data_IF_936590596015
#
_entry.id   IF_936590596015
#
_cell.length_a   1.000
_cell.length_b   1.000
_cell.length_c   1.000
_cell.angle_alpha   90.00
_cell.angle_beta   90.00
_cell.angle_gamma   90.00
#
_symmetry.space_group_name_H-M   'P 1'
#
loop_
_entity.id
_entity.type
_entity.pdbx_description
1 polymer ?
#
# COMPACT_ATOMS: atom_id res chain seq x y z
N UNK A 1 -17.90 18.65 -1.28
CA UNK A 1 -17.03 18.59 0.02
C UNK A 1 -16.50 19.49 1.32
N UNK A 2 -17.23 18.89 2.27
CA UNK A 2 -16.73 19.95 3.41
C UNK A 2 -15.80 19.76 4.14
N UNK A 3 -15.00 21.23 4.55
CA UNK A 3 -13.95 21.65 5.13
C UNK A 3 -13.71 20.53 6.34
N UNK A 4 -14.51 19.56 7.11
CA UNK A 4 -14.68 18.50 7.98
C UNK A 4 -14.55 17.65 7.21
N UNK A 5 -14.90 17.75 6.24
CA UNK A 5 -14.30 15.73 5.63
C UNK A 5 -12.91 15.81 5.15
N UNK A 6 -12.11 16.81 4.68
CA UNK A 6 -11.06 17.14 4.34
C UNK A 6 -10.34 16.79 5.39
N UNK A 7 -10.45 17.31 6.87
CA UNK A 7 -10.26 17.17 8.06
C UNK A 7 -9.52 15.55 8.09
N UNK A 8 -11.37 15.06 8.34
CA UNK A 8 -11.16 13.70 8.37
C UNK A 8 -10.21 12.50 7.23
N UNK A 9 -10.12 12.84 6.47
CA UNK A 9 -9.58 12.33 5.35
C UNK A 9 -7.80 12.44 5.31
N UNK A 10 -7.59 13.72 5.70
CA UNK A 10 -6.27 14.17 6.33
C UNK A 10 -6.12 12.93 7.58
N UNK A 11 -6.82 13.32 8.68
CA UNK A 11 -6.31 12.50 9.67
C UNK A 11 -6.60 10.91 9.78
N UNK A 12 -7.08 10.42 8.94
CA UNK A 12 -7.02 8.97 8.55
C UNK A 12 -5.52 8.67 7.50
N UNK A 13 -5.35 9.38 6.44
CA UNK A 13 -4.00 9.15 6.16
C UNK A 13 -2.69 9.60 6.98
N UNK A 14 -2.84 10.39 7.73
CA UNK A 14 -1.78 10.67 8.41
C UNK A 14 -1.68 9.66 9.84
N UNK A 15 -2.32 9.13 10.11
CA UNK A 15 -3.11 8.18 10.89
C UNK A 15 -2.01 6.78 10.39
N UNK A 16 -2.72 6.35 9.08
CA UNK A 16 -2.21 5.12 8.26
C UNK A 16 -0.54 5.17 7.75
N UNK A 17 -0.10 6.19 7.75
CA UNK A 17 0.92 6.45 7.64
C UNK A 17 2.34 6.40 8.47
N UNK A 18 1.90 6.80 10.18
CA UNK A 18 2.53 6.77 11.24
C UNK A 18 2.14 5.70 11.82
N UNK A 19 0.94 4.83 11.80
CA UNK A 19 0.84 3.21 12.14
C UNK A 19 1.89 2.56 11.10
N UNK A 20 2.27 2.33 10.25
CA UNK A 20 2.85 1.65 8.55
C UNK A 20 4.34 1.83 9.26
N UNK A 21 4.53 3.71 9.43
CA UNK A 21 6.51 3.49 9.92
C UNK A 21 6.75 2.98 11.55
N UNK A 22 5.35 3.31 12.47
CA UNK A 22 5.57 2.00 13.79
C UNK A 22 5.53 1.22 13.04
N UNK A 23 5.42 0.50 12.64
CA UNK A 23 5.27 -1.30 12.41
C UNK A 23 6.57 -1.33 12.01
N UNK A 24 7.44 -0.77 10.83
CA UNK A 24 9.03 -0.55 10.30
C UNK A 24 9.63 -0.54 11.40
N UNK A 25 9.55 0.97 12.11
CA UNK A 25 10.35 0.42 13.23
C UNK A 25 10.61 -0.53 14.70
N UNK A 26 9.55 -0.79 14.99
CA UNK A 26 9.61 -2.06 15.62
C UNK A 26 10.32 -2.99 15.23
N UNK A 27 10.05 -3.03 13.86
CA UNK A 27 10.28 -4.34 13.04
C UNK A 27 12.18 -4.68 12.95
N UNK A 28 12.68 -3.27 13.10
CA UNK A 28 13.73 -3.45 12.76
C UNK A 28 14.56 -2.69 13.49
N UNK A 29 14.23 -1.82 14.73
CA UNK A 29 14.72 -1.55 16.23
C UNK A 29 14.37 -2.88 17.17
N UNK A 30 15.63 -4.03 17.08
CA UNK A 30 15.78 -4.85 17.60
C UNK A 30 15.19 -4.30 19.08
N UNK A 31 14.32 -3.53 19.59
CA UNK A 31 13.68 -3.35 20.71
C UNK A 31 13.98 -4.92 21.74
N UNK A 32 14.98 -5.17 22.65
CA UNK A 32 14.93 -6.17 23.75
C UNK A 32 13.54 -7.05 24.16
N UNK A 33 12.94 -7.00 23.55
CA UNK A 33 11.78 -7.98 23.72
C UNK A 33 12.35 -9.25 22.77
N UNK A 34 11.96 -10.10 23.50
CA UNK A 34 12.52 -11.79 22.80
C UNK A 34 11.59 -11.96 21.32
N UNK A 35 11.03 -11.21 20.97
CA UNK A 35 9.96 -10.97 19.54
C UNK A 35 10.91 -10.26 18.02
N UNK A 36 11.76 -11.36 17.86
CA UNK A 36 11.94 -11.29 16.10
C UNK A 36 10.72 -11.61 15.54
N UNK A 37 10.30 -10.10 15.14
CA UNK A 37 9.08 -10.06 14.21
C UNK A 37 9.75 -9.74 12.66
N UNK A 38 9.63 -11.03 12.34
CA UNK A 38 10.06 -11.41 10.64
C UNK A 38 10.14 -9.88 10.10
N UNK A 39 11.13 -9.72 9.25
CA UNK A 39 10.22 -8.16 8.31
C UNK A 39 9.24 -8.55 7.37
N UNK A 40 8.96 -9.78 7.31
CA UNK A 40 7.93 -10.56 6.43
C UNK A 40 6.73 -10.20 7.08
N UNK A 41 6.53 -10.19 8.00
CA UNK A 41 5.47 -10.03 9.03
C UNK A 41 5.08 -8.15 9.28
N UNK A 42 6.24 -7.84 9.32
CA UNK A 42 6.02 -6.12 9.28
C UNK A 42 5.45 -5.83 8.13
N UNK A 43 5.95 -6.15 6.94
CA UNK A 43 5.42 -5.68 5.53
C UNK A 43 4.08 -6.16 5.44
N UNK A 44 3.70 -7.36 5.79
CA UNK A 44 2.43 -7.77 5.94
C UNK A 44 1.43 -6.77 6.53
N UNK A 45 1.91 -6.98 7.88
CA UNK A 45 0.71 -6.45 8.73
C UNK A 45 1.07 -4.76 8.53
N UNK A 46 1.82 -3.96 8.13
CA UNK A 46 1.60 -3.00 7.09
C UNK A 46 1.23 -2.66 6.06
N UNK A 47 0.74 -3.90 5.15
CA UNK A 47 -0.30 -3.75 4.01
C UNK A 47 -1.59 -3.83 4.15
N UNK A 48 -2.02 -4.40 5.30
CA UNK A 48 -3.38 -4.38 5.71
C UNK A 48 -3.17 -2.69 6.26
N UNK A 49 -2.84 -2.37 7.07
CA UNK A 49 -3.08 -1.25 7.71
C UNK A 49 -3.32 0.15 6.73
N UNK A 50 -2.28 0.25 5.65
CA UNK A 50 -2.20 1.13 4.10
C UNK A 50 -3.67 0.55 3.30
N UNK A 51 -3.87 -0.75 3.29
CA UNK A 51 -5.28 -0.97 2.76
C UNK A 51 -6.57 -0.90 3.70
N UNK A 52 -6.43 -0.43 4.83
CA UNK A 52 -7.97 -0.22 5.55
C UNK A 52 -7.46 2.04 5.26
N UNK A 53 -6.67 2.03 5.19
CA UNK A 53 -6.22 3.33 5.43
C UNK A 53 -6.54 3.70 4.15
N UNK A 54 -6.82 3.38 2.77
CA UNK A 54 -7.12 4.07 1.70
C UNK A 54 -8.63 3.28 1.66
N UNK A 55 -9.06 2.26 2.05
CA UNK A 55 -10.48 2.02 1.96
C UNK A 55 -11.10 2.70 2.72
N UNK A 56 -10.90 3.45 3.67
CA UNK A 56 -11.45 3.92 4.75
C UNK A 56 -11.72 5.84 4.18
N UNK A 57 -10.47 6.10 3.59
CA UNK A 57 -10.32 7.34 2.63
C UNK A 57 -11.27 7.34 0.79
N UNK A 58 -10.98 6.67 0.56
CA UNK A 58 -12.06 5.77 -0.76
C UNK A 58 -13.73 6.29 -0.23
N UNK A 59 -14.19 5.21 0.17
CA UNK A 59 -15.14 5.46 0.75
C UNK A 59 -15.80 6.24 1.36
N UNK A 60 -14.82 7.24 2.00
CA UNK A 60 -15.42 8.96 2.45
C UNK A 60 -15.33 9.81 1.36
N UNK A 61 -14.59 9.53 0.29
CA UNK A 61 -14.74 10.17 -0.93
C UNK A 61 -16.13 9.50 -2.08
N UNK A 62 -16.07 8.39 -2.26
CA UNK A 62 -17.26 8.13 -2.73
C UNK A 62 -18.89 8.10 -1.87
N UNK A 63 -18.79 8.76 -1.21
CA UNK A 63 -19.95 9.01 -0.12
C UNK A 63 -21.62 8.26 -0.09
N UNK A 64 -21.66 8.40 -1.43
CA UNK A 64 -23.25 8.14 -2.26
C UNK A 64 -23.45 6.44 -2.72
N UNK A 65 -22.33 5.23 -2.33
CA UNK A 65 -22.74 4.24 -2.68
C UNK A 65 -22.25 3.09 -1.41
N UNK A 66 -22.81 2.20 -0.38
CA UNK A 66 -22.14 1.89 0.63
C UNK A 66 -21.72 0.74 0.17
N UNK A 67 -21.87 0.28 -1.44
CA UNK A 67 -21.13 -1.41 -1.80
C UNK A 67 -20.57 -0.78 -3.22
N UNK A 68 -20.17 0.38 -3.66
CA UNK A 68 -19.62 0.61 -4.38
C UNK A 68 -17.98 -0.08 -4.58
N UNK A 69 -17.94 -1.14 -5.38
CA UNK A 69 -16.93 -2.04 -6.11
C UNK A 69 -15.81 -1.06 -6.17
N UNK A 70 -15.78 -0.17 -6.70
CA UNK A 70 -15.01 0.99 -7.30
C UNK A 70 -13.94 1.53 -6.13
N UNK A 71 -14.58 1.62 -4.70
CA UNK A 71 -13.68 1.78 -3.17
C UNK A 71 -12.80 0.62 -2.78
N UNK A 72 -13.33 -0.29 -3.01
CA UNK A 72 -12.84 -1.69 -3.02
C UNK A 72 -11.40 -2.03 -3.99
N UNK A 73 -11.83 -1.21 -5.15
CA UNK A 73 -10.52 -1.42 -6.24
C UNK A 73 -9.61 -0.69 -6.45
N UNK A 74 -10.00 0.76 -5.96
CA UNK A 74 -9.08 1.77 -5.74
C UNK A 74 -8.51 1.53 -5.08
N UNK A 75 -8.69 1.20 -3.36
CA UNK A 75 -8.04 0.66 -2.11
C UNK A 75 -6.92 -0.14 -2.09
N UNK A 76 -7.29 -1.03 -3.11
CA UNK A 76 -6.56 -2.53 -3.52
C UNK A 76 -5.27 -1.86 -4.74
N UNK A 77 -5.74 -1.08 -5.10
CA UNK A 77 -4.69 -0.74 -6.51
C UNK A 77 -3.50 -0.14 -5.76
N UNK A 78 -4.56 1.10 -5.22
CA UNK A 78 -3.67 2.17 -4.12
C UNK A 78 -2.45 1.07 -2.82
N UNK A 79 -2.65 0.68 -2.87
CA UNK A 79 -2.49 -0.38 -1.55
C UNK A 79 -1.09 -0.75 -2.18
N UNK A 80 -1.39 -1.57 -3.62
CA UNK A 80 -0.32 -2.23 -4.36
C UNK A 80 0.64 -1.36 -4.63
N UNK A 81 0.77 -0.13 -4.91
CA UNK A 81 1.26 0.78 -5.38
C UNK A 81 2.01 1.49 -4.23
N UNK A 82 1.25 1.34 -2.60
CA UNK A 82 2.32 2.16 -1.88
C UNK A 82 3.38 1.19 -1.21
N UNK A 83 2.57 -0.15 -1.57
CA UNK A 83 3.38 -1.42 -0.73
C UNK A 83 5.03 -1.64 -1.54
N UNK A 84 4.69 -1.48 -2.97
CA UNK A 84 5.56 -1.78 -4.05
C UNK A 84 7.00 -0.36 -3.66
N UNK A 85 6.37 0.89 -3.59
CA UNK A 85 6.99 1.72 -3.56
C UNK A 85 7.98 1.79 -2.11
N UNK A 86 7.56 1.36 -1.23
CA UNK A 86 8.18 0.89 0.30
C UNK A 86 9.44 -0.17 0.09
N UNK A 87 8.62 -1.23 -0.43
CA UNK A 87 9.91 -2.26 -0.91
C UNK A 87 10.83 -1.62 -1.56
N UNK A 88 10.68 -1.19 -2.53
CA UNK A 88 11.38 -0.82 -3.73
C UNK A 88 12.27 0.31 -2.96
N UNK A 89 12.21 1.39 -2.23
CA UNK A 89 12.67 2.25 -1.04
C UNK A 89 13.53 1.02 -0.15
N UNK A 90 12.93 0.79 0.59
CA UNK A 90 13.60 -0.45 1.18
C UNK A 90 14.92 -0.98 1.04
N UNK A 91 14.38 -1.56 -0.18
CA UNK A 91 15.62 -2.28 -1.22
C UNK A 91 16.84 -1.71 -1.85
N UNK A 92 16.79 -0.18 -1.99
CA UNK A 92 17.89 0.72 -2.52
C UNK A 92 18.51 0.97 -1.09
N UNK A 93 17.71 1.37 -0.44
CA UNK A 93 18.23 2.52 0.94
C UNK A 93 19.16 1.39 2.07
N UNK A 94 18.60 0.35 2.07
CA UNK A 94 19.07 -1.21 3.08
C UNK A 94 19.97 -1.74 1.85
N UNK A 95 21.44 -1.79 2.49
CA UNK A 95 22.45 -2.07 2.04
C UNK A 95 22.26 -3.81 1.96
N UNK A 96 21.42 -4.58 1.12
CA UNK A 96 20.86 -6.08 1.52
C UNK A 96 22.13 -6.97 1.06
N UNK A 97 22.68 -7.21 2.07
CA UNK A 97 23.78 -8.19 2.20
C UNK A 97 23.81 -8.88 0.57
N UNK A 98 25.24 -8.83 -0.06
CA UNK A 98 24.72 -9.64 -1.01
C UNK A 98 24.86 -10.58 -1.83
N UNK A 99 24.93 -12.00 -0.41
CA UNK A 99 24.62 -13.46 -0.82
C UNK A 99 23.73 -13.64 -0.75
N UNK A 100 22.03 -12.69 -0.57
CA UNK A 100 20.90 -12.59 -0.61
C UNK A 100 20.18 -12.06 -1.96
N UNK A 101 21.18 -11.59 -2.67
CA UNK A 101 20.93 -10.37 -3.62
C UNK A 101 19.97 -11.22 -5.50
N UNK A 102 20.33 -12.47 -5.62
CA UNK A 102 19.47 -13.26 -6.77
C UNK A 102 18.29 -13.52 -6.31
N UNK A 103 18.10 -13.97 -4.99
CA UNK A 103 16.60 -14.71 -4.70
C UNK A 103 15.63 -13.24 -4.47
N UNK A 104 16.30 -12.27 -3.68
CA UNK A 104 15.44 -11.08 -3.65
C UNK A 104 15.05 -9.93 -4.95
N UNK A 105 16.32 -10.21 -5.32
CA UNK A 105 16.14 -9.46 -6.57
C UNK A 105 15.04 -9.83 -7.64
N UNK A 106 14.96 -11.24 -7.80
CA UNK A 106 13.91 -12.30 -8.64
C UNK A 106 12.27 -12.06 -8.02
N UNK A 107 12.43 -11.73 -6.76
CA UNK A 107 11.12 -11.43 -6.16
C UNK A 107 10.76 -10.19 -6.18
N UNK A 108 11.62 -9.47 -6.05
CA UNK A 108 11.16 -7.82 -6.37
C UNK A 108 10.62 -7.63 -7.72
N UNK A 109 11.26 -8.37 -8.60
CA UNK A 109 11.32 -8.57 -10.39
C UNK A 109 9.58 -8.59 -10.58
N UNK A 110 9.48 -10.07 -10.32
CA UNK A 110 8.36 -10.83 -10.03
C UNK A 110 7.46 -9.49 -9.27
N UNK A 111 6.99 -8.95 -8.20
CA UNK A 111 6.21 -8.47 -8.01
C UNK A 111 6.07 -6.97 -8.48
N UNK A 112 7.31 -6.36 -9.06
CA UNK A 112 7.09 -5.33 -9.83
C UNK A 112 6.18 -5.74 -11.27
N UNK A 113 6.16 -6.67 -11.96
CA UNK A 113 5.42 -6.90 -12.47
C UNK A 113 3.93 -7.04 -12.51
N UNK A 114 3.92 -7.68 -11.25
CA UNK A 114 2.17 -8.48 -10.85
C UNK A 114 1.78 -6.53 -10.37
N UNK A 115 2.51 -5.71 -10.16
CA UNK A 115 2.07 -4.39 -9.56
C UNK A 115 1.92 -3.52 -10.81
N UNK A 116 2.74 -3.83 -12.05
CA UNK A 116 2.47 -3.50 -13.20
C UNK A 116 1.11 -3.54 -13.98
N UNK A 117 0.83 -5.06 -14.08
CA UNK A 117 -0.66 -5.28 -14.11
C UNK A 117 -1.47 -4.75 -13.60
N UNK A 118 -1.69 -4.84 -12.42
CA UNK A 118 -2.61 -4.02 -11.20
C UNK A 118 -3.07 -2.48 -11.66
N UNK A 119 -1.72 -1.73 -11.87
CA UNK A 119 -1.98 -0.57 -12.56
C UNK A 119 -2.39 -0.66 -13.88
N UNK A 120 -1.31 -0.91 -14.89
CA UNK A 120 -2.13 -1.14 -16.55
C UNK A 120 -3.45 -1.62 -16.27
N UNK A 121 -4.09 -2.57 -15.72
CA UNK A 121 -5.80 -3.22 -15.44
C UNK A 121 -6.58 -1.98 -15.43
N UNK A 122 -6.35 -1.56 -14.04
CA UNK A 122 -7.13 -0.51 -13.29
C UNK A 122 -7.19 0.64 -13.82
N UNK A 123 -6.16 1.88 -14.62
CA UNK A 123 -5.89 3.11 -15.16
C UNK A 123 -6.81 2.32 -16.50
N UNK A 124 -6.75 1.45 -17.75
CA UNK A 124 -6.84 1.09 -18.66
C UNK A 124 -7.90 0.57 -18.97
N UNK A 125 -8.82 0.33 -17.69
CA UNK A 125 -10.34 -0.10 -17.57
C UNK A 125 -11.22 1.22 -17.31
N UNK A 126 -10.30 1.77 -16.60
CA UNK A 126 -11.16 3.37 -16.31
C UNK A 126 -10.91 4.39 -17.74
N UNK A 127 -9.90 4.05 -18.28
CA UNK A 127 -10.23 4.77 -19.67
C UNK A 127 -10.68 4.08 -20.98
N UNK A 128 -10.69 3.17 -20.65
CA UNK A 128 -11.94 2.39 -21.95
C UNK A 128 -13.52 3.04 -21.48
N UNK A 129 -13.70 2.77 -20.03
CA UNK A 129 -14.88 3.21 -19.55
C UNK A 129 -15.24 4.73 -19.86
N UNK A 130 -14.31 5.41 -19.73
CA UNK A 130 -14.61 6.91 -20.05
C UNK A 130 -14.68 7.42 -21.61
N UNK A 131 -13.81 6.53 -22.36
CA UNK A 131 -13.76 6.75 -24.22
C UNK A 131 -15.52 5.64 -24.74
N UNK A 132 -15.96 4.66 -24.06
CA UNK A 132 -16.82 4.01 -24.36
C UNK A 132 -18.07 4.14 -24.02
N UNK A 133 -18.29 4.91 -22.78
CA UNK A 133 -19.81 5.20 -22.42
C UNK A 133 -20.37 4.63 -21.45
N UNK A 134 -19.82 3.66 -21.17
CA UNK A 134 -20.23 2.75 -20.17
C UNK A 134 -20.21 2.85 -18.72
#
# INVERSE_FOLDING_TARGET
MNLNEWRSILLIAISTVFLSVLMLFLATFDTGFNYRVSISWAFGSMSLVVFFGLYLISKRIYSEDPNDSKSIKDAITGTMIAVYMMVITFYIFKEVPTQDTELVGTIVAHFTYLVGIVIVSHFGSDALKSKLGV
#
